data_IF_604047514562
#
_entry.id   IF_604047514562
#
_cell.length_a   1.000
_cell.length_b   1.000
_cell.length_c   1.000
_cell.angle_alpha   90.00
_cell.angle_beta   90.00
_cell.angle_gamma   90.00
#
_symmetry.space_group_name_H-M   'P 1'
#
loop_
_entity.id
_entity.type
_entity.pdbx_description
1 polymer ?
#
# COMPACT_ATOMS: atom_id res chain seq x y z
N UNK A 1 -20.73 -19.27 1.34
CA UNK A 1 -20.09 -18.72 1.25
C UNK A 1 -19.88 -18.34 -0.27
N UNK A 2 -20.20 -17.18 -0.76
CA UNK A 2 -20.25 -16.99 -2.13
C UNK A 2 -18.49 -17.26 -2.97
N UNK A 3 -18.04 -16.82 -4.10
CA UNK A 3 -17.01 -16.59 -4.44
C UNK A 3 -16.50 -14.84 -4.29
N UNK A 4 -17.29 -14.51 -4.21
CA UNK A 4 -17.45 -12.78 -3.78
C UNK A 4 -16.76 -12.58 -2.32
N UNK A 5 -17.09 -13.88 -1.47
CA UNK A 5 -16.41 -13.83 -0.49
C UNK A 5 -15.01 -13.75 -0.25
N UNK A 6 -14.49 -14.62 -1.68
CA UNK A 6 -13.00 -15.39 -1.47
C UNK A 6 -11.92 -14.14 -2.22
N UNK A 7 -13.06 -13.27 -2.73
CA UNK A 7 -11.74 -12.79 -3.67
C UNK A 7 -12.34 -10.88 -3.61
N UNK A 8 -12.30 -10.75 -2.35
CA UNK A 8 -13.23 -9.32 -2.42
C UNK A 8 -11.91 -8.29 -2.16
N UNK A 9 -12.12 -7.44 -1.97
CA UNK A 9 -11.24 -5.82 -1.59
C UNK A 9 -10.37 -6.36 -0.57
N UNK A 10 -11.07 -6.81 1.14
CA UNK A 10 -10.52 -6.81 1.95
C UNK A 10 -9.70 -7.96 1.78
N UNK A 11 -9.88 -8.87 1.53
CA UNK A 11 -9.28 -10.20 1.00
C UNK A 11 -7.51 -10.06 0.50
N UNK A 12 -7.82 -9.10 -0.59
CA UNK A 12 -6.92 -8.06 -1.44
C UNK A 12 -5.62 -7.63 -0.34
N UNK A 13 -6.11 -6.89 0.57
CA UNK A 13 -5.70 -6.32 1.23
C UNK A 13 -4.57 -7.17 2.03
N UNK A 14 -5.09 -8.01 2.90
CA UNK A 14 -4.79 -9.22 4.03
C UNK A 14 -3.82 -9.71 2.79
N UNK A 15 -4.28 -10.69 1.86
CA UNK A 15 -3.22 -10.44 1.11
C UNK A 15 -1.86 -9.66 0.54
N UNK A 16 -2.31 -8.61 0.32
CA UNK A 16 -0.95 -7.64 -0.09
C UNK A 16 -0.05 -7.66 1.28
N UNK A 17 -0.74 -7.69 2.48
CA UNK A 17 0.06 -7.22 3.86
C UNK A 17 1.15 -8.83 4.08
N UNK A 18 0.17 -9.86 3.23
CA UNK A 18 1.33 -11.27 3.93
C UNK A 18 2.07 -11.59 2.88
N UNK A 19 1.86 -11.01 1.70
CA UNK A 19 3.47 -10.75 0.51
C UNK A 19 4.11 -9.79 0.86
N UNK A 20 3.49 -8.11 1.85
CA UNK A 20 5.10 -7.54 1.49
C UNK A 20 5.73 -7.45 3.39
N UNK A 21 4.71 -8.05 4.26
CA UNK A 21 5.44 -8.04 5.87
C UNK A 21 6.42 -9.19 5.71
N UNK A 22 6.62 -10.19 4.67
CA UNK A 22 7.20 -11.17 5.09
C UNK A 22 8.70 -10.95 4.98
N UNK A 23 9.47 -9.50 4.03
CA UNK A 23 10.69 -9.57 4.08
C UNK A 23 10.60 -7.98 3.85
N UNK A 24 11.59 -7.80 4.79
CA UNK A 24 11.76 -6.16 5.31
C UNK A 24 12.26 -5.53 3.88
N UNK A 25 13.05 -6.08 2.91
CA UNK A 25 13.21 -5.48 2.08
C UNK A 25 12.51 -5.71 0.60
N UNK A 26 11.43 -6.01 0.87
CA UNK A 26 10.13 -5.37 0.17
C UNK A 26 9.77 -3.52 0.12
N UNK A 27 10.44 -2.49 0.84
CA UNK A 27 10.48 -1.23 0.78
C UNK A 27 10.70 -1.11 -0.66
N UNK A 28 11.38 -1.56 -1.82
CA UNK A 28 10.84 -0.93 -3.09
C UNK A 28 9.94 -1.44 -4.18
N UNK A 29 9.18 -2.70 -3.70
CA UNK A 29 7.84 -3.03 -3.88
C UNK A 29 6.97 -1.80 -3.22
N UNK A 30 6.89 -1.53 -1.96
CA UNK A 30 6.04 -0.49 -1.61
C UNK A 30 6.10 1.08 -2.03
N UNK A 31 7.62 1.22 -2.20
CA UNK A 31 7.25 2.60 -3.16
C UNK A 31 6.74 2.47 -4.47
N UNK A 32 7.20 0.72 -5.36
CA UNK A 32 6.53 1.11 -6.36
C UNK A 32 5.43 1.14 -6.33
N UNK A 33 4.35 0.43 -5.35
CA UNK A 33 3.05 0.16 -5.83
C UNK A 33 2.75 1.95 -5.20
N UNK A 34 2.74 2.55 -4.73
CA UNK A 34 2.39 3.92 -3.84
C UNK A 34 2.49 4.62 -4.87
N UNK A 35 3.67 4.74 -5.84
CA UNK A 35 3.82 5.73 -6.87
C UNK A 35 3.74 5.60 -7.84
N UNK A 36 3.14 3.83 -8.64
CA UNK A 36 2.00 3.62 -9.53
C UNK A 36 0.83 4.52 -9.40
N UNK A 37 0.40 4.23 -7.70
CA UNK A 37 -1.01 4.53 -7.84
C UNK A 37 -0.83 6.19 -8.07
N UNK A 38 0.02 6.72 -7.40
CA UNK A 38 0.20 8.30 -7.90
C UNK A 38 0.15 8.35 -8.94
N UNK A 39 0.66 7.70 -9.90
CA UNK A 39 0.88 8.23 -11.30
C UNK A 39 -0.31 7.47 -11.95
N UNK A 40 -1.07 8.31 -13.26
CA UNK A 40 -2.58 7.36 -13.78
C UNK A 40 -2.16 6.17 -14.22
N UNK A 41 -3.15 5.48 -13.43
CA UNK A 41 -3.03 4.10 -13.81
C UNK A 41 -3.54 3.44 -15.49
N UNK A 42 -3.86 4.88 -15.76
CA UNK A 42 -4.57 4.53 -17.39
C UNK A 42 -2.57 4.10 -18.45
N UNK A 43 -1.60 5.01 -17.25
CA UNK A 43 -0.79 4.26 -18.78
C UNK A 43 -0.23 2.80 -18.19
N UNK A 44 -0.23 2.11 -19.44
CA UNK A 44 0.35 0.87 -19.22
C UNK A 44 1.03 0.45 -18.84
N UNK A 45 2.43 1.70 -18.41
CA UNK A 45 3.58 1.08 -17.77
C UNK A 45 3.35 1.06 -16.27
N UNK A 46 3.01 1.99 -15.92
CA UNK A 46 2.04 1.75 -14.19
C UNK A 46 1.51 0.52 -13.65
N UNK A 47 1.09 -0.36 -14.66
CA UNK A 47 0.28 -1.19 -14.48
C UNK A 47 1.13 -2.61 -14.27
N UNK A 48 2.00 -2.61 -15.47
CA UNK A 48 3.34 -3.41 -15.85
C UNK A 48 4.36 -3.27 -14.20
N UNK A 49 4.85 -1.99 -13.88
CA UNK A 49 5.40 -1.96 -12.55
C UNK A 49 4.81 -2.72 -11.80
N UNK A 50 3.67 -2.48 -11.30
CA UNK A 50 2.81 -2.87 -10.52
C UNK A 50 2.91 -4.60 -10.04
N UNK A 51 2.52 -4.69 -11.82
CA UNK A 51 3.20 -6.88 -11.77
C UNK A 51 3.93 -6.92 -11.48
N UNK A 52 4.78 -6.40 -11.62
CA UNK A 52 6.73 -6.48 -11.84
C UNK A 52 7.24 -7.17 -10.34
N UNK A 53 6.80 -5.57 -9.54
CA UNK A 53 6.55 -5.57 -8.13
C UNK A 53 6.42 -6.52 -7.14
N UNK A 54 4.50 -6.73 -7.56
CA UNK A 54 4.34 -8.03 -6.80
C UNK A 54 5.07 -8.84 -7.36
N UNK A 55 4.96 -9.73 -8.31
CA UNK A 55 5.28 -10.80 -8.82
C UNK A 55 6.92 -10.97 -8.12
N UNK A 56 7.52 -10.41 -8.11
CA UNK A 56 8.92 -10.04 -7.52
C UNK A 56 8.56 -10.69 -6.17
N UNK A 57 8.30 -10.10 -5.32
CA UNK A 57 7.91 -10.13 -3.54
C UNK A 57 7.63 -11.22 -3.51
N UNK A 58 6.35 -11.35 -4.68
CA UNK A 58 5.44 -12.91 -4.58
C UNK A 58 5.75 -14.30 -4.58
N UNK A 59 7.32 -13.70 -5.50
CA UNK A 59 8.01 -15.19 -5.93
C UNK A 59 9.24 -15.67 -4.80
N UNK A 60 9.43 -14.33 -3.93
CA UNK A 60 10.29 -14.69 -3.08
C UNK A 60 9.90 -15.08 -1.37
N UNK A 61 8.44 -15.21 -1.57
CA UNK A 61 7.47 -14.93 -0.51
C UNK A 61 7.19 -16.33 -0.62
N UNK A 62 6.36 -17.19 0.48
CA UNK A 62 5.33 -18.45 0.56
C UNK A 62 4.14 -18.05 0.17
N UNK A 63 3.87 -17.43 -0.64
CA UNK A 63 2.31 -17.31 -1.19
C UNK A 63 1.95 -18.09 -2.42
N UNK A 64 1.00 -18.36 -2.42
CA UNK A 64 0.43 -19.12 -3.83
C UNK A 64 -0.08 -18.25 -4.80
N UNK A 65 0.30 -18.70 -6.09
CA UNK A 65 -0.69 -17.92 -7.01
C UNK A 65 -1.93 -17.57 -6.97
N UNK A 66 -2.86 -17.86 -6.60
CA UNK A 66 -4.39 -17.60 -6.21
C UNK A 66 -4.28 -16.05 -5.55
N UNK A 67 -3.62 -16.02 -4.52
CA UNK A 67 -3.32 -15.11 -3.37
C UNK A 67 -2.66 -13.90 -4.17
N UNK A 68 -1.65 -14.24 -5.02
CA UNK A 68 -0.69 -13.03 -5.80
C UNK A 68 -1.60 -12.18 -7.02
N UNK A 69 -2.73 -13.19 -7.84
CA UNK A 69 -3.52 -13.09 -8.54
C UNK A 69 -4.83 -11.94 -8.32
N UNK A 70 -5.04 -12.30 -7.07
CA UNK A 70 -6.26 -11.43 -6.44
C UNK A 70 -6.10 -10.56 -6.19
N UNK A 71 -4.59 -10.25 -5.49
CA UNK A 71 -3.94 -8.78 -5.26
C UNK A 71 -3.29 -8.24 -6.79
N UNK A 72 -2.94 -8.69 -7.72
CA UNK A 72 -2.88 -8.08 -8.92
C UNK A 72 -4.30 -7.50 -9.68
N UNK A 73 -5.41 -8.51 -9.66
CA UNK A 73 -6.57 -8.13 -9.94
C UNK A 73 -7.06 -7.20 -9.14
N UNK A 74 -7.12 -6.86 -8.53
CA UNK A 74 -7.84 -5.85 -7.38
C UNK A 74 -7.12 -4.64 -7.78
N UNK A 75 -5.34 -4.17 -7.48
CA UNK A 75 -4.42 -3.35 -7.54
C UNK A 75 -4.19 -2.62 -8.93
N UNK A 76 -4.97 -3.55 -10.02
CA UNK A 76 -4.62 -3.06 -11.63
C UNK A 76 -6.24 -3.35 -12.21
N UNK A 77 -6.82 -3.60 -11.67
CA UNK A 77 -8.69 -3.67 -12.61
C UNK A 77 -9.42 -3.10 -12.21
N UNK A 78 -9.54 -2.06 -10.93
CA UNK A 78 -10.43 -1.83 -10.31
C UNK A 78 -9.86 -0.31 -10.40
N UNK A 79 -11.34 0.23 -9.84
CA UNK A 79 -11.26 1.96 -9.62
C UNK A 79 -10.07 2.25 -8.65
N UNK A 80 -9.90 3.88 -8.76
CA UNK A 80 -8.75 4.51 -7.87
C UNK A 80 -9.24 4.05 -6.43
N UNK A 81 -10.50 5.04 -6.09
CA UNK A 81 -11.13 4.36 -4.45
C UNK A 81 -10.84 3.57 -4.13
N UNK A 82 -11.03 2.43 -4.65
CA UNK A 82 -11.16 0.62 -3.88
C UNK A 82 -9.09 0.65 -3.81
N UNK A 83 -8.44 1.01 -5.07
CA UNK A 83 -6.82 0.76 -4.30
C UNK A 83 -6.40 1.66 -3.59
N UNK A 84 -6.79 3.08 -3.86
CA UNK A 84 -6.16 3.72 -2.41
C UNK A 84 -6.68 3.17 -1.03
N UNK A 85 -8.18 2.78 -0.76
CA UNK A 85 -8.62 1.87 0.17
C UNK A 85 -7.40 0.79 0.48
N UNK A 86 -7.18 0.02 -0.49
CA UNK A 86 -6.36 -1.06 0.03
C UNK A 86 -4.92 -0.59 -0.09
N UNK A 87 -4.37 0.28 -0.38
CA UNK A 87 -3.02 0.54 -0.22
C UNK A 87 -3.06 1.26 0.93
N UNK A 88 -3.77 2.30 1.12
CA UNK A 88 -3.71 3.07 2.84
C UNK A 88 -4.13 2.10 3.85
N UNK A 89 -4.76 1.21 3.86
CA UNK A 89 -4.93 -0.23 4.99
C UNK A 89 -3.97 -0.73 5.21
N UNK A 90 -3.29 -1.23 4.10
CA UNK A 90 -2.23 -2.10 3.99
C UNK A 90 -0.78 -1.56 4.53
N UNK A 91 -0.47 -0.28 4.19
CA UNK A 91 0.07 0.61 5.05
C UNK A 91 0.23 0.65 6.32
N UNK A 92 -0.83 1.07 6.52
CA UNK A 92 -1.35 1.14 8.20
C UNK A 92 -0.94 -0.17 8.94
N UNK A 93 -1.17 -1.33 8.29
CA UNK A 93 -0.99 -2.59 8.62
C UNK A 93 0.31 -2.91 8.94
N UNK A 94 1.27 -2.67 7.99
CA UNK A 94 2.47 -2.94 8.13
C UNK A 94 3.47 -2.11 8.88
N UNK A 95 2.93 -0.84 9.40
CA UNK A 95 3.41 0.09 10.41
C UNK A 95 2.89 -0.42 11.38
N UNK A 96 1.89 -0.98 12.04
CA UNK A 96 1.21 -1.84 13.13
C UNK A 96 1.96 -3.26 13.44
N UNK A 97 2.84 -3.54 12.12
CA UNK A 97 3.55 -4.34 12.55
C UNK A 97 5.03 -4.20 12.79
N UNK A 98 5.48 -4.92 13.36
CA UNK A 98 6.85 -5.01 14.30
C UNK A 98 7.97 -5.02 13.14
N UNK A 99 8.24 -5.85 12.73
CA UNK A 99 9.32 -6.26 11.83
C UNK A 99 9.49 -6.00 10.52
N UNK A 100 8.07 -5.16 10.09
CA UNK A 100 8.07 -4.37 8.88
C UNK A 100 8.05 -2.87 8.96
N UNK A 101 7.77 -2.54 10.23
CA UNK A 101 7.31 -0.87 10.58
C UNK A 101 8.66 -0.03 9.94
N UNK A 102 9.74 -0.83 9.86
CA UNK A 102 11.43 0.32 9.73
C UNK A 102 11.32 0.61 7.86
N UNK A 103 10.65 -0.82 7.38
CA UNK A 103 10.48 -0.80 5.93
C UNK A 103 10.00 0.00 5.87
N UNK A 104 8.70 -0.06 6.11
CA UNK A 104 7.58 0.85 5.70
C UNK A 104 7.85 2.53 5.51
N UNK A 105 8.40 2.89 7.08
CA UNK A 105 8.47 4.09 6.71
C UNK A 105 9.39 4.46 6.23
N UNK A 106 10.80 3.81 5.97
CA UNK A 106 11.82 4.01 5.06
C UNK A 106 10.81 4.22 3.45
N UNK A 107 9.95 3.13 2.92
CA UNK A 107 9.53 3.64 2.21
C UNK A 107 8.70 4.79 1.79
N UNK A 108 7.92 5.29 2.91
CA UNK A 108 7.13 6.77 2.98
C UNK A 108 8.49 7.94 2.63
N UNK A 109 9.66 7.33 3.52
CA UNK A 109 10.35 8.77 3.22
C UNK A 109 11.37 8.90 2.09
N UNK A 110 10.94 7.82 1.43
CA UNK A 110 11.24 7.56 -0.49
C UNK A 110 10.05 8.57 -0.89
N UNK A 111 9.16 8.95 -0.83
CA UNK A 111 7.79 9.12 -1.70
C UNK A 111 7.38 10.58 -1.01
N UNK A 112 7.39 10.68 0.27
CA UNK A 112 7.39 12.01 0.82
C UNK A 112 8.65 12.51 1.73
N UNK A 113 8.94 13.96 1.84
CA UNK A 113 9.77 14.53 2.74
C UNK A 113 10.33 13.84 4.21
N UNK A 114 11.35 13.07 4.85
CA UNK A 114 11.37 13.18 6.07
C UNK A 114 10.72 13.71 7.24
N UNK A 115 11.24 15.09 7.02
CA UNK A 115 10.68 16.41 7.81
C UNK A 115 8.75 15.86 7.68
N UNK A 116 8.32 15.67 6.51
CA UNK A 116 6.38 15.53 6.38
C UNK A 116 6.29 13.94 6.98
N UNK A 117 6.92 13.03 7.13
CA UNK A 117 6.58 11.70 7.33
C UNK A 117 6.32 11.76 8.92
N UNK A 118 7.90 12.61 9.33
CA UNK A 118 7.75 12.55 10.88
C UNK A 118 6.47 13.54 11.62
N UNK A 119 6.43 14.89 10.96
CA UNK A 119 5.18 15.77 11.78
C UNK A 119 4.08 14.93 11.59
N UNK A 120 3.68 14.25 10.46
CA UNK A 120 2.40 13.37 10.11
C UNK A 120 2.09 12.34 11.41
N UNK A 121 3.56 11.50 11.89
CA UNK A 121 3.30 10.23 12.15
C UNK A 121 3.59 11.02 13.57
N UNK A 122 4.21 12.43 14.51
CA UNK A 122 3.79 13.23 15.62
C UNK A 122 2.00 13.40 15.84
N UNK A 123 1.52 14.02 14.83
CA UNK A 123 -0.04 13.93 14.81
C UNK A 123 -0.73 12.86 15.27
N UNK A 124 -0.07 11.54 14.75
CA UNK A 124 -0.25 10.01 15.51
C UNK A 124 -0.27 9.96 17.06
N UNK A 125 1.01 10.27 17.08
CA UNK A 125 1.11 10.05 18.44
C UNK A 125 0.16 11.26 19.31
N UNK A 126 0.26 12.17 19.00
CA UNK A 126 -1.09 13.61 19.81
C UNK A 126 -2.48 12.94 19.60
N UNK A 127 -2.64 12.06 19.20
CA UNK A 127 -4.16 11.34 18.30
C UNK A 127 -4.79 12.60 18.48
N UNK A 128 -4.24 13.58 17.53
CA UNK A 128 -4.82 14.32 16.84
C UNK A 128 -5.19 13.80 15.16
N UNK A 129 -4.69 13.00 14.70
CA UNK A 129 -4.90 11.89 13.60
C UNK A 129 -4.77 9.99 13.72
N UNK A 130 -5.94 9.23 13.34
CA UNK A 130 -5.29 7.84 13.79
C UNK A 130 -4.67 7.75 12.55
N UNK A 131 -3.64 6.60 12.41
CA UNK A 131 -2.76 6.02 11.27
C UNK A 131 -3.05 5.91 9.90
N UNK A 132 -4.33 5.37 10.28
CA UNK A 132 -4.90 5.20 8.95
C UNK A 132 -5.33 7.09 8.45
N UNK A 133 -5.58 7.97 8.62
CA UNK A 133 -5.99 9.09 8.57
C UNK A 133 -4.26 9.82 7.83
N UNK A 134 -3.02 9.47 8.71
CA UNK A 134 -1.79 10.09 8.79
C UNK A 134 -1.22 9.38 7.42
N UNK A 135 -1.50 7.94 6.80
CA UNK A 135 -1.21 7.47 5.76
C UNK A 135 -1.88 8.09 4.65
N UNK A 136 -3.21 8.33 4.50
CA UNK A 136 -3.76 8.82 3.32
C UNK A 136 -2.89 10.20 3.41
N UNK A 137 -3.04 11.14 4.26
CA UNK A 137 -2.06 12.38 4.27
C UNK A 137 -0.60 12.17 3.86
N UNK A 138 0.09 11.17 4.03
CA UNK A 138 1.37 11.52 3.40
C UNK A 138 1.47 10.93 1.77
N UNK A 139 0.68 9.85 1.61
CA UNK A 139 0.52 9.14 0.40
C UNK A 139 -0.18 10.54 -0.92
N UNK A 140 -1.32 11.40 -0.02
CA UNK A 140 -2.20 11.88 -0.98
C UNK A 140 -2.01 13.81 -0.10
N UNK A 141 -1.07 14.12 -0.56
CA UNK A 141 -0.87 15.68 0.14
C UNK A 141 -2.03 16.58 -0.60
N UNK A 142 -2.60 16.75 -1.91
CA UNK A 142 -2.99 17.10 -2.30
C UNK A 142 -4.93 17.45 -2.19
N UNK A 143 -5.02 16.27 -2.00
CA UNK A 143 -6.36 15.91 -1.77
C UNK A 143 -7.01 16.52 -0.22
N UNK A 144 -5.57 16.92 0.33
CA UNK A 144 -6.46 18.21 1.61
C UNK A 144 -7.01 19.10 1.04
N UNK A 145 -6.85 19.71 -0.14
CA UNK A 145 -7.42 20.82 -0.94
C UNK A 145 -8.61 20.59 -0.44
N UNK A 146 -8.94 18.96 -0.98
CA UNK A 146 -10.56 18.29 -1.03
C UNK A 146 -11.52 18.23 0.23
N UNK A 147 -10.69 18.62 1.16
CA UNK A 147 -11.18 18.50 2.52
C UNK A 147 -11.33 20.10 2.93
N UNK A 148 -11.51 20.99 2.15
CA UNK A 148 -11.60 22.63 2.46
C UNK A 148 -13.25 22.56 2.18
#
# INVERSE_FOLDING_TARGET
MSKDDKLGPMRARSDLVDILSQDPRNTEAIVTLIQSELTDLKESDAVSKVRNAISEVASQSNVDSETTNNVLYWLTQTNPDVRQMILVQTIEELLGIETSKDATLNALYQISSKDNVELVMEWVNRKILTLNQAVYVILYPDSSSALM
#
